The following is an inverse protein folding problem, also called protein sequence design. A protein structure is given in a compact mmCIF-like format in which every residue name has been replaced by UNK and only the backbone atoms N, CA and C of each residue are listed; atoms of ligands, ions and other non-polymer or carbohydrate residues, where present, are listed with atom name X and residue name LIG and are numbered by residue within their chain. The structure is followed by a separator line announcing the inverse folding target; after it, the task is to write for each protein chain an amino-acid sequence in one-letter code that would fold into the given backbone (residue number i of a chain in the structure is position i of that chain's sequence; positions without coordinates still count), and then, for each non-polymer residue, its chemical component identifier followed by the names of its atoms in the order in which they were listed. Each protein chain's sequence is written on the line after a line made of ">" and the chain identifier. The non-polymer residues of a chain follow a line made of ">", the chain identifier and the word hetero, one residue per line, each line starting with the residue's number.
data_IF_875460440363
#
_entry.id   IF_875460440363
#
_cell.length_a   1.000
_cell.length_b   1.000
_cell.length_c   1.000
_cell.angle_alpha   90.00
_cell.angle_beta   90.00
_cell.angle_gamma   90.00
#
_symmetry.space_group_name_H-M   'P 1'
#
loop_
_entity.id
_entity.type
_entity.pdbx_description
1 polymer ?
#
# COMPACT_ATOMS: atom_id res chain seq x y z
N UNK A 1 8.48 21.49 -12.33
CA UNK A 1 9.53 20.02 -11.90
C UNK A 1 8.72 19.75 -12.42
N UNK A 2 9.92 18.70 -12.98
CA UNK A 2 9.03 17.28 -13.62
C UNK A 2 8.06 16.53 -12.59
N UNK A 3 6.93 15.81 -12.91
CA UNK A 3 6.51 15.03 -11.57
C UNK A 3 7.13 13.49 -11.59
N UNK A 4 6.85 13.24 -10.23
CA UNK A 4 7.39 11.96 -10.70
C UNK A 4 6.47 10.44 -11.04
N UNK A 5 6.95 9.81 -12.28
CA UNK A 5 6.39 8.96 -12.23
C UNK A 5 5.69 7.92 -11.55
N UNK A 6 6.14 7.95 -10.46
CA UNK A 6 5.70 6.64 -9.20
C UNK A 6 4.85 7.79 -8.43
N UNK A 7 4.21 9.17 -8.35
CA UNK A 7 3.52 9.59 -8.20
C UNK A 7 2.10 9.84 -9.06
N UNK A 8 2.54 10.37 -9.94
CA UNK A 8 1.80 10.40 -11.20
C UNK A 8 1.09 9.44 -11.60
N UNK A 9 1.39 8.26 -11.75
CA UNK A 9 0.69 6.85 -12.17
C UNK A 9 0.27 5.79 -10.88
N UNK A 10 0.11 6.38 -9.73
CA UNK A 10 0.00 5.41 -8.72
C UNK A 10 -1.64 5.09 -9.10
N UNK A 11 -1.66 3.90 -8.82
CA UNK A 11 -3.20 3.71 -8.75
C UNK A 11 -3.88 4.20 -7.95
N UNK A 12 -5.27 4.87 -8.36
CA UNK A 12 -6.01 5.57 -7.43
C UNK A 12 -7.46 5.07 -6.97
N UNK A 13 -7.79 4.02 -8.22
CA UNK A 13 -8.71 2.87 -8.00
C UNK A 13 -8.96 2.03 -8.02
N UNK A 14 -9.60 0.75 -8.09
CA UNK A 14 -9.64 -0.69 -7.93
C UNK A 14 -9.25 -1.17 -9.73
N UNK A 15 -10.18 -0.60 -10.20
CA UNK A 15 -9.59 -1.00 -11.71
C UNK A 15 -8.44 -0.58 -12.21
N UNK A 16 -7.61 0.12 -11.61
CA UNK A 16 -6.14 0.68 -11.89
C UNK A 16 -4.86 -0.56 -11.31
N UNK A 17 -5.35 -0.89 -10.06
CA UNK A 17 -4.10 -1.45 -9.59
C UNK A 17 -4.92 -3.04 -9.75
N UNK A 18 -2.78 -3.65 -10.16
CA UNK A 18 -2.97 -5.15 -10.30
C UNK A 18 -2.81 -6.06 -9.29
N UNK A 19 -3.91 -6.82 -9.42
CA UNK A 19 -4.65 -7.65 -8.22
C UNK A 19 -3.44 -9.35 -8.95
N UNK A 20 -2.91 -9.95 -7.87
CA UNK A 20 -2.47 -10.79 -8.46
C UNK A 20 -3.95 -12.28 -8.41
N UNK A 21 -4.88 -12.27 -8.35
CA UNK A 21 -5.64 -12.97 -9.15
C UNK A 21 -7.33 -12.12 -8.76
N UNK A 22 -8.09 -12.53 -9.64
CA UNK A 22 -9.41 -12.59 -9.23
C UNK A 22 -9.89 -12.99 -7.78
N UNK A 23 -9.82 -13.47 -7.05
CA UNK A 23 -10.34 -13.86 -5.90
C UNK A 23 -9.67 -12.89 -4.73
N UNK A 24 -8.79 -12.14 -4.52
CA UNK A 24 -8.13 -11.02 -4.20
C UNK A 24 -8.96 -9.70 -4.48
N UNK A 25 -9.32 -9.47 -5.77
CA UNK A 25 -10.00 -8.14 -6.49
C UNK A 25 -11.47 -8.83 -6.00
N UNK A 26 -12.27 -9.86 -6.26
CA UNK A 26 -13.34 -9.50 -5.66
C UNK A 26 -13.82 -9.74 -4.26
N UNK A 27 -12.62 -9.58 -3.30
CA UNK A 27 -12.88 -9.73 -1.81
C UNK A 27 -12.74 -8.32 -1.74
N UNK A 28 -11.68 -7.49 -2.56
CA UNK A 28 -11.81 -6.15 -2.23
C UNK A 28 -12.90 -5.35 -2.87
N UNK A 29 -13.34 -5.60 -3.65
CA UNK A 29 -14.98 -5.56 -4.21
C UNK A 29 -15.96 -5.21 -3.20
N UNK A 30 -15.97 -6.62 -2.80
CA UNK A 30 -16.78 -6.81 -1.54
C UNK A 30 -16.87 -5.97 -0.17
N UNK A 31 -15.77 -5.83 -0.15
CA UNK A 31 -15.60 -4.59 1.08
C UNK A 31 -15.92 -3.17 0.64
N UNK A 32 -15.74 -3.11 -0.51
CA UNK A 32 -15.97 -1.46 -1.14
C UNK A 32 -17.69 -1.52 -1.11
N UNK A 33 -18.18 -2.48 -1.96
CA UNK A 33 -19.75 -3.17 -1.68
C UNK A 33 -20.80 -3.32 -0.46
N UNK A 34 -20.18 -3.83 0.13
CA UNK A 34 -20.61 -3.70 1.70
C UNK A 34 -20.25 -2.20 2.48
N UNK A 35 -19.63 -1.20 2.07
CA UNK A 35 -18.92 -0.01 2.90
C UNK A 35 -18.32 -0.14 3.93
N UNK A 36 -18.21 -1.28 4.50
CA UNK A 36 -16.64 -1.33 5.46
C UNK A 36 -16.22 -2.61 5.29
N UNK A 37 -15.21 -2.62 6.20
CA UNK A 37 -13.94 -3.66 6.08
C UNK A 37 -13.40 -3.93 7.65
N UNK A 38 -13.14 -5.05 7.92
CA UNK A 38 -12.34 -5.95 8.74
C UNK A 38 -10.84 -5.07 9.15
N UNK A 39 -10.10 -5.46 10.25
CA UNK A 39 -9.03 -4.90 10.75
C UNK A 39 -8.31 -5.51 9.37
N UNK A 40 -7.49 -4.84 8.94
CA UNK A 40 -6.69 -6.06 7.90
C UNK A 40 -5.17 -5.81 8.02
N UNK A 41 -4.49 -6.52 7.69
CA UNK A 41 -2.63 -6.65 7.87
C UNK A 41 -2.48 -7.32 6.31
N UNK A 42 -1.61 -6.34 5.53
CA UNK A 42 -1.44 -6.29 4.09
C UNK A 42 -0.05 -6.82 4.07
N UNK A 43 0.63 -7.84 3.91
CA UNK A 43 2.24 -8.12 4.13
C UNK A 43 2.32 -8.46 2.32
N UNK A 44 3.43 -8.58 2.44
CA UNK A 44 4.51 -8.40 1.00
C UNK A 44 6.10 -7.98 0.82
N UNK A 45 6.54 -7.91 -0.23
CA UNK A 45 7.79 -7.67 -0.25
C UNK A 45 7.71 -6.02 -0.68
N UNK A 46 8.20 -5.21 -0.28
CA UNK A 46 8.68 -3.79 -0.84
C UNK A 46 8.28 -3.40 -2.20
N UNK A 47 7.27 -2.71 -2.24
CA UNK A 47 7.27 -2.29 -3.94
C UNK A 47 6.07 -2.63 -4.33
N UNK A 48 5.56 -3.91 -4.04
CA UNK A 48 4.02 -4.79 -4.24
C UNK A 48 3.06 -3.77 -4.87
N UNK A 49 2.96 -2.55 -3.96
CA UNK A 49 1.43 -1.91 -3.94
C UNK A 49 0.65 -1.75 -2.38
N UNK A 50 1.22 -2.59 -1.42
CA UNK A 50 0.46 -2.41 -0.09
C UNK A 50 -0.43 -1.50 0.70
N UNK A 51 0.61 -0.11 0.52
CA UNK A 51 0.19 1.33 1.05
C UNK A 51 -0.73 1.79 -0.15
N UNK A 52 -1.02 1.42 -1.43
CA UNK A 52 -1.59 1.61 -3.00
C UNK A 52 -2.77 1.32 -2.44
N UNK A 53 -2.97 -0.01 -1.83
CA UNK A 53 -4.22 -0.59 -2.15
C UNK A 53 -4.99 -0.22 -0.70
N UNK A 54 -4.36 -0.04 0.61
CA UNK A 54 -4.69 0.97 1.54
C UNK A 54 -5.41 2.04 1.13
N UNK A 55 -4.62 2.88 0.41
CA UNK A 55 -5.50 4.32 -0.05
C UNK A 55 -6.26 4.27 -1.03
N UNK A 56 -6.34 3.34 -2.04
CA UNK A 56 -7.57 2.69 -2.84
C UNK A 56 -8.82 2.39 -1.93
N UNK A 57 -8.77 1.57 -0.77
CA UNK A 57 -9.43 1.07 -0.25
C UNK A 57 -10.32 2.37 0.50
N UNK A 58 -9.56 3.11 1.32
CA UNK A 58 -10.22 4.24 2.26
C UNK A 58 -10.86 4.86 1.38
N UNK A 59 -10.29 5.64 0.02
CA UNK A 59 -10.99 6.63 -0.88
C UNK A 59 -12.19 5.81 -1.29
N UNK A 60 -12.25 4.35 -1.90
CA UNK A 60 -13.62 3.70 -2.45
C UNK A 60 -14.37 4.03 -1.25
N UNK A 61 -14.00 3.61 0.26
CA UNK A 61 -14.99 3.31 1.10
C UNK A 61 -16.06 4.86 1.29
N UNK A 62 -15.16 6.25 0.62
CA UNK A 62 -15.76 7.11 0.80
C UNK A 62 -15.41 7.94 2.78
N UNK A 63 -14.13 7.49 2.93
CA UNK A 63 -14.01 7.73 4.27
C UNK A 63 -13.39 9.30 4.19
N UNK A 64 -13.95 10.31 4.97
CA UNK A 64 -13.00 11.54 5.09
C UNK A 64 -11.71 11.59 5.61
N UNK A 65 -11.00 12.58 5.07
CA UNK A 65 -9.75 12.51 5.27
C UNK A 65 -9.50 12.85 6.79
N UNK A 66 -10.39 13.74 7.64
CA UNK A 66 -10.64 13.92 8.87
C UNK A 66 -10.98 12.48 9.68
N UNK A 67 -11.29 11.85 9.34
CA UNK A 67 -11.53 10.70 9.65
C UNK A 67 -10.51 9.44 9.21
N UNK A 68 -9.01 9.80 8.85
CA UNK A 68 -8.36 8.75 8.17
C UNK A 68 -6.88 9.31 8.74
N UNK A 69 -6.15 8.53 9.56
CA UNK A 69 -4.93 8.57 10.01
C UNK A 69 -4.26 7.92 9.56
N UNK A 70 -2.94 8.26 9.16
CA UNK A 70 -1.95 7.85 8.79
C UNK A 70 -0.47 8.13 9.42
N UNK A 71 -0.50 7.20 9.70
CA UNK A 71 1.25 6.78 10.15
C UNK A 71 2.03 6.02 9.65
N UNK A 72 3.89 6.17 9.70
CA UNK A 72 4.42 5.40 8.98
C UNK A 72 5.10 4.64 10.24
N UNK A 73 5.26 3.60 10.68
CA UNK A 73 6.13 3.31 11.82
C UNK A 73 7.45 2.88 11.73
N UNK A 74 7.85 3.22 10.68
CA UNK A 74 9.80 3.13 10.39
C UNK A 74 10.28 4.56 10.72
N UNK A 75 9.55 5.57 10.64
CA UNK A 75 9.58 7.16 10.76
C UNK A 75 9.42 7.55 12.12
N UNK A 76 8.70 6.97 12.87
CA UNK A 76 8.12 7.68 14.32
C UNK A 76 9.14 6.98 15.35
N UNK A 77 9.83 7.54 15.87
CA UNK A 77 11.17 6.97 16.88
C UNK A 77 10.22 6.72 18.52
N UNK A 78 8.75 6.78 18.20
CA UNK A 78 8.41 6.28 19.88
C UNK A 78 7.08 5.89 19.89
N UNK A 79 6.89 4.43 19.93
CA UNK A 79 6.10 3.39 20.77
C UNK A 79 4.68 4.08 21.18
N UNK A 80 5.34 5.01 22.64
CA UNK A 80 4.44 6.21 22.86
C UNK A 80 3.57 6.57 22.22
N UNK A 81 4.81 7.99 21.48
CA UNK A 81 4.09 8.41 20.34
C UNK A 81 3.37 7.83 19.64
N UNK A 82 3.47 7.04 18.78
CA UNK A 82 2.21 6.27 17.83
C UNK A 82 0.79 5.89 19.06
N UNK A 83 1.15 5.30 19.87
CA UNK A 83 -0.17 5.20 20.51
C UNK A 83 -0.85 6.20 20.66
N UNK A 84 -0.39 7.27 21.40
CA UNK A 84 -0.92 8.28 21.78
C UNK A 84 -1.79 8.92 20.80
N UNK A 85 -0.99 9.35 19.80
CA UNK A 85 -1.60 9.48 18.44
C UNK A 85 -3.19 9.04 17.87
N UNK A 86 -2.62 7.81 17.95
CA UNK A 86 -4.04 6.87 17.43
C UNK A 86 -5.30 6.56 18.71
N UNK A 87 -4.57 6.75 20.04
CA UNK A 87 -5.77 7.24 21.11
C UNK A 87 -6.67 8.28 21.00
N UNK A 88 -6.08 9.79 20.73
CA UNK A 88 -6.51 10.40 20.71
C UNK A 88 -6.98 10.69 19.41
N UNK A 89 -7.03 10.19 18.26
CA UNK A 89 -7.74 10.09 16.89
C UNK A 89 -8.99 8.97 17.10
N UNK A 90 -8.56 8.01 17.41
CA UNK A 90 -9.94 6.98 17.66
C UNK A 90 -11.09 7.13 18.92
N UNK A 91 -10.72 8.16 19.53
CA UNK A 91 -11.02 8.64 20.65
C UNK A 91 -12.37 9.56 20.71
N UNK A 92 -11.96 10.49 19.30
CA UNK A 92 -13.22 11.42 19.15
C UNK A 92 -13.83 10.51 18.20
N UNK A 93 -15.17 11.36 18.14
CA UNK A 93 -16.63 10.80 16.97
C UNK A 93 -15.66 11.17 15.72
N UNK A 94 -16.23 10.03 15.23
CA UNK A 94 -16.36 10.57 13.30
C UNK A 94 -17.23 11.10 12.69
N UNK A 95 -16.62 11.69 11.75
CA UNK A 95 -17.82 12.66 10.45
C UNK A 95 -18.45 11.84 10.10
N UNK A 96 -18.06 10.39 9.69
CA UNK A 96 -18.65 9.23 8.97
C UNK A 96 -19.55 8.13 9.74
N UNK A 97 -19.36 7.25 9.44
CA UNK A 97 -19.85 5.91 10.29
C UNK A 97 -18.60 5.08 10.74
N UNK A 98 -17.39 5.47 10.48
CA UNK A 98 -16.09 4.91 10.93
C UNK A 98 -14.66 5.67 10.89
N UNK A 99 -13.83 5.73 11.68
CA UNK A 99 -12.45 5.91 11.10
C UNK A 99 -11.28 5.19 10.48
N UNK A 100 -10.16 5.51 10.22
CA UNK A 100 -9.41 4.54 9.77
C UNK A 100 -8.37 4.69 9.95
N UNK A 101 -7.26 3.65 10.95
CA UNK A 101 -5.86 4.07 10.70
C UNK A 101 -5.52 3.29 10.03
N UNK A 102 -4.11 3.76 9.35
CA UNK A 102 -3.26 3.41 8.30
C UNK A 102 -2.04 3.24 9.34
N UNK A 103 -1.38 2.18 9.67
CA UNK A 103 -0.45 2.09 10.28
C UNK A 103 0.71 0.91 8.95
N UNK A 104 1.90 1.99 7.98
CA UNK A 104 2.65 1.75 7.45
C UNK A 104 3.84 0.95 8.09
N UNK A 105 4.30 -0.07 7.53
CA UNK A 105 5.51 -0.74 7.88
C UNK A 105 5.46 -1.19 9.56
N UNK A 106 4.41 -1.66 10.22
CA UNK A 106 3.78 -2.16 11.40
C UNK A 106 5.00 -3.16 11.73
N UNK A 107 5.97 -3.73 11.23
CA UNK A 107 7.03 -5.13 11.30
C UNK A 107 7.97 -4.07 11.94
N UNK A 108 8.02 -2.55 11.79
CA UNK A 108 8.75 -1.78 12.59
C UNK A 108 8.78 -1.26 14.07
N UNK A 109 7.25 -1.85 14.63
CA UNK A 109 7.19 -1.71 16.29
C UNK A 109 7.50 -2.87 16.62
N UNK A 110 8.01 -2.42 18.10
CA UNK A 110 8.34 -3.37 18.57
C UNK A 110 7.42 -4.63 19.20
N UNK A 111 7.77 -5.59 19.91
CA UNK A 111 6.01 -6.47 20.06
C UNK A 111 5.60 -6.19 20.77
N UNK A 112 6.03 -5.23 22.57
CA UNK A 112 5.05 -4.53 23.04
C UNK A 112 4.81 -3.57 22.73
N UNK A 113 5.15 -3.17 21.77
CA UNK A 113 4.31 -2.09 20.98
C UNK A 113 2.89 -2.12 20.21
N UNK A 114 3.34 -3.65 19.63
CA UNK A 114 2.42 -4.25 18.72
C UNK A 114 1.08 -4.46 19.97
N UNK A 115 1.76 -5.23 21.19
CA UNK A 115 0.78 -5.59 22.01
C UNK A 115 -0.61 -4.18 22.56
N UNK A 116 0.65 -3.20 23.04
CA UNK A 116 -0.32 -2.17 23.53
C UNK A 116 -1.55 -1.48 22.10
N UNK A 117 -0.96 -1.83 20.77
CA UNK A 117 -1.78 -1.32 19.62
C UNK A 117 -2.55 -2.84 19.66
N UNK A 118 -2.68 -3.70 19.83
CA UNK A 118 -3.81 -4.84 20.28
C UNK A 118 -5.06 -4.11 21.01
N UNK A 119 -4.70 -3.62 22.05
CA UNK A 119 -5.50 -3.22 22.94
C UNK A 119 -6.52 -1.52 23.09
N UNK A 120 -5.19 -1.39 21.72
CA UNK A 120 -6.26 0.07 21.70
C UNK A 120 -7.41 -0.36 20.57
N UNK A 121 -6.90 -1.22 19.34
CA UNK A 121 -7.50 -2.35 18.18
C UNK A 121 -9.10 -2.80 18.94
N UNK A 122 -8.93 -3.43 20.47
CA UNK A 122 -10.08 -4.14 20.90
C UNK A 122 -10.99 -2.88 21.95
N UNK A 123 -10.30 -1.56 22.17
CA UNK A 123 -11.04 -0.60 22.72
C UNK A 123 -12.01 -0.11 21.76
N UNK A 124 -11.52 0.51 20.38
CA UNK A 124 -12.03 1.01 19.71
C UNK A 124 -12.53 0.57 18.48
N UNK A 125 -12.62 -0.96 18.52
CA UNK A 125 -13.49 -1.50 17.48
C UNK A 125 -14.93 -1.00 17.11
N UNK A 126 -16.02 -0.60 17.36
CA UNK A 126 -16.67 -0.34 17.02
C UNK A 126 -16.63 1.09 16.08
N UNK A 127 -15.64 2.04 16.41
CA UNK A 127 -15.36 3.14 15.76
C UNK A 127 -14.71 3.38 14.87
N UNK A 128 -13.20 2.47 14.91
CA UNK A 128 -12.42 2.60 14.09
C UNK A 128 -11.82 1.63 13.21
N UNK A 129 -11.48 1.12 12.16
CA UNK A 129 -10.61 0.03 11.46
C UNK A 129 -9.09 -0.02 11.05
N UNK A 130 -8.71 -0.83 11.42
CA UNK A 130 -7.01 -0.78 11.08
C UNK A 130 -6.88 -0.99 9.62
N UNK A 131 -5.90 -0.44 9.08
CA UNK A 131 -4.80 -1.16 8.22
C UNK A 131 -3.43 -1.26 8.26
N UNK A 132 -2.95 -2.32 8.55
CA UNK A 132 -1.56 -2.26 8.91
C UNK A 132 -1.05 -3.03 7.78
N UNK A 133 0.37 -2.33 7.30
CA UNK A 133 1.43 -3.12 6.18
C UNK A 133 2.36 -3.71 6.62
N UNK A 134 2.90 -4.60 6.43
CA UNK A 134 4.42 -5.06 6.96
C UNK A 134 4.99 -6.23 5.57
N UNK A 135 6.19 -5.96 5.29
CA UNK A 135 7.31 -6.49 4.77
C UNK A 135 7.41 -7.92 5.25
N UNK A 136 7.54 -8.37 6.54
CA UNK A 136 7.90 -9.40 7.52
C UNK A 136 6.49 -9.56 8.20
N UNK A 137 5.80 -10.38 7.93
CA UNK A 137 4.64 -11.05 8.64
C UNK A 137 5.10 -11.82 9.81
N UNK A 138 6.50 -12.16 9.78
CA UNK A 138 7.27 -13.35 10.83
C UNK A 138 7.25 -12.06 12.20
N UNK A 139 7.51 -10.96 11.48
CA UNK A 139 7.32 -9.91 12.98
C UNK A 139 6.21 -9.25 13.72
N UNK A 140 5.08 -9.28 12.80
CA UNK A 140 3.95 -9.27 13.53
C UNK A 140 3.54 -10.49 14.66
N UNK A 141 3.40 -9.97 15.51
CA UNK A 141 2.89 -11.06 16.71
C UNK A 141 1.63 -11.61 16.70
N UNK A 142 1.39 -13.37 17.25
CA UNK A 142 0.16 -13.71 16.58
C UNK A 142 -1.11 -12.85 16.81
N UNK A 143 -1.00 -12.18 18.21
CA UNK A 143 -2.10 -11.82 18.53
C UNK A 143 -2.67 -10.60 17.80
N UNK A 144 -1.57 -9.89 17.02
CA UNK A 144 -2.36 -9.09 15.72
C UNK A 144 -2.90 -9.42 14.90
N UNK A 145 -2.12 -10.89 14.72
CA UNK A 145 -2.77 -12.01 13.34
C UNK A 145 -4.33 -12.41 13.34
N UNK A 146 -4.64 -12.63 14.67
CA UNK A 146 -5.89 -13.32 14.74
C UNK A 146 -6.98 -12.22 15.14
N UNK A 147 -6.16 -10.88 15.14
CA UNK A 147 -7.24 -9.67 15.15
C UNK A 147 -7.66 -8.91 13.60
N UNK A 148 -6.75 -9.26 13.00
CA UNK A 148 -6.61 -8.95 11.61
C UNK A 148 -7.07 -9.87 10.64
N UNK A 149 -7.67 -9.39 9.37
CA UNK A 149 -8.21 -10.62 8.50
C UNK A 149 -6.40 -10.15 7.31
N UNK A 150 -5.97 -11.11 7.00
CA UNK A 150 -4.34 -11.41 6.77
C UNK A 150 -4.71 -11.07 4.96
N UNK A 151 -4.02 -10.27 4.47
CA UNK A 151 -3.69 -10.07 3.14
C UNK A 151 -2.55 -10.16 2.32
N UNK A 152 -2.27 -11.46 1.74
CA UNK A 152 -0.88 -11.49 1.57
C UNK A 152 -0.84 -10.56 -0.29
N UNK A 153 -0.21 -9.58 -0.81
CA UNK A 153 -0.08 -8.97 -1.90
C UNK A 153 1.38 -9.73 -2.16
N UNK A 154 1.07 -10.55 -3.30
CA UNK A 154 2.13 -11.00 -4.22
C UNK A 154 2.52 -10.29 -4.95
N UNK A 155 4.16 -10.89 -5.64
CA UNK A 155 4.16 -10.36 -6.96
C UNK A 155 3.32 -10.02 -7.89
N UNK A 156 3.04 -9.03 -9.02
CA UNK A 156 2.49 -9.54 -9.76
C UNK A 156 3.03 -10.26 -10.69
N UNK A 157 2.43 -10.87 -11.78
CA UNK A 157 2.96 -11.31 -12.95
C UNK A 157 3.97 -11.13 -13.68
N UNK A 158 4.77 -11.51 -14.32
CA UNK A 158 5.81 -10.61 -14.83
C UNK A 158 5.77 -9.72 -16.15
N UNK A 159 4.54 -10.61 -16.96
CA UNK A 159 3.83 -9.80 -18.08
C UNK A 159 3.07 -8.67 -17.85
N UNK A 160 2.26 -8.80 -16.73
CA UNK A 160 1.46 -7.63 -16.44
C UNK A 160 2.34 -6.59 -16.07
N UNK A 161 3.53 -6.72 -14.96
CA UNK A 161 4.30 -5.49 -14.51
C UNK A 161 5.14 -5.14 -15.79
N UNK A 162 5.33 -6.00 -16.80
CA UNK A 162 6.24 -5.58 -18.30
C UNK A 162 5.10 -4.82 -19.02
N UNK A 163 3.83 -5.59 -19.06
CA UNK A 163 2.59 -4.30 -19.88
C UNK A 163 2.24 -2.64 -19.02
N UNK A 164 2.47 -3.26 -17.53
CA UNK A 164 2.32 -2.06 -16.86
C UNK A 164 3.49 -0.83 -16.88
N UNK A 165 4.76 -1.13 -17.20
CA UNK A 165 5.47 -0.25 -17.71
C UNK A 165 6.01 0.66 -18.79
N UNK A 166 5.49 -0.56 -19.55
CA UNK A 166 5.13 -0.43 -21.43
C UNK A 166 4.14 0.94 -21.52
N UNK A 167 3.32 0.66 -20.82
CA UNK A 167 1.99 1.90 -20.39
C UNK A 167 2.39 2.98 -20.39
N UNK A 168 3.26 3.10 -19.27
CA UNK A 168 3.45 4.51 -19.11
C UNK A 168 4.76 4.94 -19.63
N UNK A 169 5.39 4.36 -20.29
CA UNK A 169 6.36 4.83 -21.51
C UNK A 169 5.77 5.55 -22.46
N UNK A 170 4.23 4.50 -23.30
CA UNK A 170 3.54 5.11 -23.95
C UNK A 170 2.88 6.17 -23.55
N UNK A 171 2.15 6.48 -22.29
CA UNK A 171 1.57 7.93 -22.01
C UNK A 171 2.65 9.12 -21.81
N UNK A 172 3.91 8.30 -21.77
CA UNK A 172 5.12 9.73 -21.50
C UNK A 172 5.99 9.96 -22.95
N UNK A 173 4.68 9.14 -23.89
CA UNK A 173 5.28 9.81 -25.24
C UNK A 173 7.45 9.40 -25.41
N UNK A 174 7.74 8.18 -24.64
CA UNK A 174 9.15 7.33 -24.66
C UNK A 174 9.00 6.50 -25.55
N UNK A 175 10.07 6.29 -26.55
CA UNK A 175 10.33 5.38 -27.19
C UNK A 175 11.40 4.70 -26.69
N UNK A 176 11.04 3.03 -26.91
CA UNK A 176 11.72 2.13 -26.30
C UNK A 176 11.46 0.72 -26.79
N UNK A 177 12.32 -0.07 -26.78
CA UNK A 177 12.74 -1.58 -27.35
C UNK A 177 12.62 -2.44 -26.35
N UNK A 178 11.62 -3.28 -26.67
CA UNK A 178 11.11 -4.36 -26.24
C UNK A 178 12.45 -5.34 -25.20
N UNK A 179 13.90 -5.24 -25.95
CA UNK A 179 15.11 -5.97 -25.31
C UNK A 179 15.64 -5.10 -24.31
N UNK A 180 15.85 -3.68 -23.97
CA UNK A 180 15.70 -2.86 -23.50
C UNK A 180 15.08 -2.90 -21.96
N UNK A 181 13.67 -2.73 -22.72
CA UNK A 181 12.57 -2.44 -21.47
C UNK A 181 12.89 -4.21 -20.46
N UNK A 182 12.88 -5.19 -21.29
CA UNK A 182 13.31 -6.08 -20.46
C UNK A 182 14.15 -6.41 -19.23
N UNK A 183 15.58 -6.04 -20.05
CA UNK A 183 16.66 -5.42 -19.34
C UNK A 183 16.14 -4.68 -17.40
N UNK A 184 15.27 -3.58 -18.21
CA UNK A 184 14.62 -2.99 -16.43
C UNK A 184 14.11 -3.91 -15.56
N UNK A 185 13.31 -4.44 -16.59
CA UNK A 185 12.21 -5.49 -16.04
C UNK A 185 13.14 -6.76 -14.98
N UNK A 186 14.21 -7.37 -15.97
CA UNK A 186 14.57 -8.16 -14.92
C UNK A 186 15.26 -7.47 -14.12
N UNK A 187 15.63 -6.52 -13.85
CA UNK A 187 16.83 -6.00 -12.70
C UNK A 187 15.87 -5.56 -11.55
N UNK A 188 14.77 -5.49 -12.24
CA UNK A 188 13.82 -4.35 -10.91
C UNK A 188 12.83 -5.46 -10.42
N UNK A 189 12.19 -6.13 -11.19
CA UNK A 189 11.25 -7.32 -10.68
C UNK A 189 11.49 -7.93 -9.78
N UNK A 190 10.59 -7.74 -8.57
CA UNK A 190 9.06 -7.45 -8.31
C UNK A 190 8.92 -5.78 -8.35
N UNK A 191 9.63 -5.15 -8.07
CA UNK A 191 9.80 -3.80 -7.60
C UNK A 191 9.44 -2.76 -8.32
N UNK A 192 7.77 -2.64 -8.97
CA UNK A 192 7.24 -1.42 -9.64
C UNK A 192 7.50 -0.14 -9.74
N UNK A 193 7.91 0.17 -8.00
CA UNK A 193 8.58 1.79 -8.09
C UNK A 193 9.89 1.95 -8.41
N UNK A 194 10.57 0.90 -8.25
CA UNK A 194 11.93 0.43 -8.60
C UNK A 194 12.46 1.03 -9.97
N UNK A 195 11.66 0.17 -10.87
CA UNK A 195 11.15 0.07 -12.37
C UNK A 195 11.23 1.49 -12.84
N UNK A 196 9.87 1.77 -12.52
CA UNK A 196 9.04 3.40 -13.12
C UNK A 196 9.88 4.46 -12.73
N UNK A 197 11.20 4.82 -11.26
CA UNK A 197 11.93 5.76 -11.21
C UNK A 197 13.51 5.56 -12.32
N UNK A 198 13.85 4.10 -12.28
CA UNK A 198 15.03 3.83 -13.09
C UNK A 198 14.60 4.32 -14.48
N UNK A 199 13.52 3.71 -15.46
CA UNK A 199 13.04 4.15 -16.22
C UNK A 199 12.81 6.01 -16.61
N UNK A 200 12.28 6.50 -15.72
CA UNK A 200 12.11 7.94 -15.88
C UNK A 200 13.27 8.59 -16.08
N UNK A 201 14.47 8.15 -15.04
CA UNK A 201 15.92 8.82 -14.90
C UNK A 201 16.42 8.35 -16.69
N UNK A 202 15.98 7.41 -16.82
CA UNK A 202 17.00 6.91 -18.51
C UNK A 202 16.28 7.49 -19.75
N UNK A 203 15.07 8.05 -19.77
CA UNK A 203 14.13 8.90 -20.71
C UNK A 203 14.27 10.30 -20.55
N UNK A 204 15.24 10.43 -20.24
CA UNK A 204 15.29 12.21 -20.37
C UNK A 204 15.06 12.88 -21.69
N UNK A 205 15.74 12.12 -22.83
CA UNK A 205 15.99 12.22 -24.71
C UNK A 205 14.46 12.06 -25.15
N UNK A 206 13.77 11.42 -24.42
CA UNK A 206 12.36 10.91 -25.06
C UNK A 206 12.73 9.35 -25.43
N UNK A 207 13.88 9.18 -25.00
CA UNK A 207 13.99 7.43 -25.56
C UNK A 207 14.33 6.81 -24.52
N UNK A 208 14.26 5.27 -24.27
CA UNK A 208 14.16 4.43 -23.31
C UNK A 208 15.91 4.00 -23.49
N UNK A 209 16.75 4.31 -22.96
CA UNK A 209 18.33 4.03 -23.22
C UNK A 209 18.19 2.93 -22.19
N UNK A 210 19.56 1.88 -22.68
CA UNK A 210 19.32 0.54 -21.72
C UNK A 210 20.31 1.14 -20.69
N UNK A 211 20.00 0.40 -19.31
CA UNK A 211 20.35 0.10 -18.07
C UNK A 211 22.45 0.24 -18.12
N UNK A 212 22.55 1.34 -17.70
CA UNK A 212 24.20 1.37 -17.43
C UNK A 212 24.59 -0.02 -16.02
#
# INVERSE_FOLDING_TARGET
>A
MKQLWTEKYRPSTVDGYVFRDDVQRKQVQSWIDDGTIPHLLFSGSAGVGKTTLAKILINSLGVNKFDTLEINASRENSVDTIRDKITNFVGTMSFGEFKVVLLDEADYISPNGQAALRGVMETYASNARFILTCNYPNKIIPALHSRCQGFHIEKVDKTDFTSRIAQVLIDENVEFDLDVLDSYVKATYPDLRKCLNMCQMSSSDGTLTAPN
#
